data_IF_040502931671
#
_entry.id   IF_040502931671
#
_cell.length_a   1.000
_cell.length_b   1.000
_cell.length_c   1.000
_cell.angle_alpha   90.00
_cell.angle_beta   90.00
_cell.angle_gamma   90.00
#
_symmetry.space_group_name_H-M   'P 1'
#
loop_
_entity.id
_entity.type
_entity.pdbx_description
1 polymer ?
#
# COMPACT_ATOMS: atom_id res chain seq x y z
N UNK A 1 16.19 23.25 42.73
CA UNK A 1 15.74 21.79 42.75
C UNK A 1 14.08 21.60 41.49
N UNK A 2 13.60 22.85 41.54
CA UNK A 2 12.48 21.98 40.69
C UNK A 2 12.90 22.39 39.28
N UNK A 3 13.87 23.09 38.76
CA UNK A 3 13.92 22.81 37.23
C UNK A 3 15.27 21.41 37.05
N UNK A 4 16.11 20.77 38.01
CA UNK A 4 15.93 19.42 38.15
C UNK A 4 15.22 18.67 38.21
N UNK A 5 13.97 18.84 38.82
CA UNK A 5 12.86 17.33 38.81
C UNK A 5 12.05 17.41 37.35
N UNK A 6 11.85 18.68 36.67
CA UNK A 6 10.99 18.67 35.93
C UNK A 6 12.09 17.90 34.25
N UNK A 7 13.52 18.51 34.42
CA UNK A 7 14.61 17.75 33.48
C UNK A 7 14.21 16.13 33.33
N UNK A 8 14.56 15.40 34.27
CA UNK A 8 14.45 14.08 35.27
C UNK A 8 12.73 13.69 34.48
N UNK A 9 11.98 14.84 34.84
CA UNK A 9 10.68 14.28 34.09
C UNK A 9 10.51 13.99 32.99
N UNK A 10 10.88 14.84 32.49
CA UNK A 10 11.06 15.27 30.76
C UNK A 10 11.59 13.76 29.82
N UNK A 11 12.96 13.88 30.90
CA UNK A 11 13.61 12.43 30.34
C UNK A 11 13.57 10.91 30.31
N UNK A 12 11.99 10.59 31.32
CA UNK A 12 11.63 9.64 31.85
C UNK A 12 10.01 9.70 30.63
N UNK A 13 9.31 10.59 30.39
CA UNK A 13 8.87 10.53 29.11
C UNK A 13 9.27 10.59 28.32
N UNK A 14 10.43 10.66 27.80
CA UNK A 14 11.04 10.28 26.44
C UNK A 14 11.85 8.79 26.20
N UNK A 15 12.03 8.30 27.36
CA UNK A 15 12.65 6.91 27.24
C UNK A 15 10.90 6.06 26.97
N UNK A 16 9.84 6.67 26.63
CA UNK A 16 8.74 5.65 26.82
C UNK A 16 7.96 6.16 25.39
N UNK A 17 8.39 6.99 24.52
CA UNK A 17 7.94 7.59 23.37
C UNK A 17 8.17 6.27 22.47
N UNK A 18 7.39 5.51 21.75
CA UNK A 18 7.55 4.74 20.60
C UNK A 18 7.35 5.61 19.54
N UNK A 19 8.28 5.09 18.34
CA UNK A 19 7.85 6.14 17.41
C UNK A 19 6.58 5.74 16.82
N UNK A 20 5.55 7.04 16.32
CA UNK A 20 4.44 6.52 15.28
C UNK A 20 4.59 5.43 14.05
N UNK A 21 4.50 4.00 14.27
CA UNK A 21 4.79 3.19 13.10
C UNK A 21 3.43 2.80 12.07
N UNK A 22 3.97 3.64 10.90
CA UNK A 22 2.76 3.57 10.08
C UNK A 22 3.84 3.60 8.73
N UNK A 23 3.06 3.44 7.51
CA UNK A 23 3.71 3.33 6.27
C UNK A 23 4.33 4.73 6.06
N UNK A 24 5.72 4.70 5.14
CA UNK A 24 6.40 5.70 4.82
C UNK A 24 5.42 5.86 3.86
N UNK A 25 5.47 6.93 2.96
CA UNK A 25 5.19 7.57 1.46
C UNK A 25 5.39 6.36 0.40
N UNK A 26 6.95 6.29 0.54
CA UNK A 26 7.62 5.16 -0.34
C UNK A 26 6.51 3.72 -0.44
N UNK A 27 5.96 3.08 1.23
CA UNK A 27 5.92 2.20 1.26
C UNK A 27 4.22 2.27 1.18
N UNK A 28 3.33 3.43 0.63
CA UNK A 28 2.37 3.45 0.47
C UNK A 28 2.32 3.86 -1.28
N UNK A 29 2.87 4.20 -1.61
CA UNK A 29 3.04 4.01 -3.25
C UNK A 29 3.12 2.72 -3.84
N UNK A 30 4.50 2.22 -3.28
CA UNK A 30 4.31 0.48 -3.39
C UNK A 30 3.00 -0.20 -3.29
N UNK A 31 2.13 0.24 -2.47
CA UNK A 31 1.02 -0.27 -2.03
C UNK A 31 -0.01 0.04 -3.01
N UNK A 32 0.05 1.14 -3.32
CA UNK A 32 -0.93 1.72 -4.11
C UNK A 32 -0.58 1.53 -5.97
N UNK A 33 0.19 1.30 -6.22
CA UNK A 33 1.18 0.83 -7.33
C UNK A 33 0.53 -0.58 -7.93
N UNK A 34 0.76 -1.37 -6.56
CA UNK A 34 0.19 -2.71 -6.50
C UNK A 34 -1.58 -2.42 -6.55
N UNK A 35 -1.85 -1.84 -5.93
CA UNK A 35 -3.16 -1.97 -6.14
C UNK A 35 -3.91 -1.45 -7.58
N UNK A 36 -3.22 -0.33 -8.17
CA UNK A 36 -3.58 0.02 -9.75
C UNK A 36 -3.82 -1.24 -10.31
N UNK A 37 -2.41 -2.16 -10.48
CA UNK A 37 -2.41 -3.41 -11.14
C UNK A 37 -3.61 -3.92 -11.16
N UNK A 38 -3.94 -4.01 -10.07
CA UNK A 38 -5.54 -5.51 -9.78
C UNK A 38 -6.36 -4.35 -10.00
N UNK A 39 -6.72 -3.14 -10.41
CA UNK A 39 -8.24 -2.44 -10.53
C UNK A 39 -8.24 -2.82 -12.26
N UNK A 40 -6.61 -2.23 -12.50
CA UNK A 40 -6.72 -2.05 -14.35
C UNK A 40 -6.92 -3.75 -15.09
N UNK A 41 -6.42 -4.74 -14.43
CA UNK A 41 -6.33 -6.03 -14.50
C UNK A 41 -7.93 -5.95 -14.86
N UNK A 42 -8.62 -6.07 -13.98
CA UNK A 42 -10.35 -6.20 -13.24
C UNK A 42 -10.92 -5.54 -14.31
N UNK A 43 -10.69 -4.15 -14.49
CA UNK A 43 -11.25 -3.02 -15.16
C UNK A 43 -11.39 -3.12 -16.87
N UNK A 44 -9.51 -3.18 -17.21
CA UNK A 44 -9.19 -2.90 -18.61
C UNK A 44 -8.75 -4.23 -19.11
N UNK A 45 -8.06 -5.12 -18.49
CA UNK A 45 -7.75 -6.16 -19.21
C UNK A 45 -8.89 -7.45 -18.90
N UNK A 46 -10.37 -7.57 -18.84
CA UNK A 46 -11.21 -8.28 -18.72
C UNK A 46 -11.38 -9.76 -17.39
N UNK A 47 -10.34 -9.18 -16.42
CA UNK A 47 -10.21 -10.03 -15.22
C UNK A 47 -11.51 -9.79 -14.15
N UNK A 48 -12.66 -9.72 -14.64
CA UNK A 48 -13.92 -9.23 -13.65
C UNK A 48 -14.19 -9.68 -12.81
N UNK A 49 -13.37 -10.99 -13.12
CA UNK A 49 -14.10 -12.24 -11.80
C UNK A 49 -12.94 -11.77 -10.83
N UNK A 50 -12.33 -10.64 -10.74
CA UNK A 50 -10.87 -11.34 -9.58
C UNK A 50 -12.28 -10.09 -8.75
N UNK A 51 -12.16 -10.58 -7.57
CA UNK A 51 -13.19 -10.22 -6.32
C UNK A 51 -12.75 -9.01 -5.35
N UNK A 52 -12.77 -7.80 -5.35
CA UNK A 52 -12.10 -6.82 -4.88
C UNK A 52 -11.91 -6.98 -3.25
N UNK A 53 -12.24 -8.03 -2.50
CA UNK A 53 -11.83 -8.78 -1.62
C UNK A 53 -10.22 -9.10 -1.42
N UNK A 54 -10.16 -9.94 -2.45
CA UNK A 54 -9.27 -10.44 -3.02
C UNK A 54 -8.29 -9.25 -3.09
N UNK A 55 -8.07 -8.66 -3.79
CA UNK A 55 -7.56 -7.54 -4.58
C UNK A 55 -6.49 -6.65 -2.78
N UNK A 56 -7.84 -6.43 -2.25
CA UNK A 56 -7.68 -5.87 -0.55
C UNK A 56 -6.88 -6.33 0.06
N UNK A 57 -7.09 -8.21 0.32
CA UNK A 57 -5.83 -9.38 0.74
C UNK A 57 -4.86 -9.27 0.60
N UNK A 58 -4.45 -9.53 -0.83
CA UNK A 58 -3.41 -9.07 -1.56
C UNK A 58 -2.24 -7.79 -1.04
N UNK A 59 -2.98 -6.84 -1.16
CA UNK A 59 -2.30 -5.99 -0.96
C UNK A 59 -1.91 -5.96 0.74
N UNK A 60 -3.07 -5.97 1.58
CA UNK A 60 -2.85 -6.39 3.08
C UNK A 60 -1.60 -7.40 3.49
N UNK A 61 -1.53 -8.03 2.82
CA UNK A 61 -1.14 -9.41 2.56
C UNK A 61 0.67 -8.92 2.24
N UNK A 62 0.75 -8.28 1.06
CA UNK A 62 2.37 -8.21 0.73
C UNK A 62 2.89 -7.27 1.53
N UNK A 63 1.65 -6.42 1.82
CA UNK A 63 2.77 -5.13 3.24
C UNK A 63 2.90 -6.06 4.52
N UNK A 64 2.07 -6.90 4.99
CA UNK A 64 2.46 -8.13 6.06
C UNK A 64 3.79 -8.89 5.62
N UNK A 65 3.76 -9.08 4.83
CA UNK A 65 5.20 -10.16 3.93
C UNK A 65 6.62 -9.08 4.48
N UNK A 66 6.20 -7.74 4.07
CA UNK A 66 7.47 -6.94 4.18
C UNK A 66 7.34 -6.17 6.00
N UNK A 67 6.34 -6.56 6.65
CA UNK A 67 6.20 -6.06 7.86
C UNK A 67 5.70 -4.61 7.90
N UNK A 68 5.52 -4.26 6.89
CA UNK A 68 5.01 -2.65 6.92
C UNK A 68 3.95 -2.18 8.04
N UNK A 69 3.89 -1.36 8.45
CA UNK A 69 2.80 -1.26 9.82
C UNK A 69 1.55 -0.42 9.14
N UNK A 70 0.62 -1.04 9.16
CA UNK A 70 -0.95 -0.79 7.76
C UNK A 70 -2.10 0.45 8.80
N UNK A 71 -1.56 1.14 9.98
CA UNK A 71 -1.73 1.76 10.82
C UNK A 71 -2.51 3.20 10.24
N UNK A 72 -2.19 3.68 9.00
CA UNK A 72 -2.73 4.71 8.35
C UNK A 72 -2.97 4.11 6.81
N UNK A 73 -3.08 3.35 6.73
CA UNK A 73 -3.52 2.31 5.32
C UNK A 73 -5.01 3.18 4.68
N UNK A 74 -5.60 3.11 5.88
CA UNK A 74 -6.77 3.84 5.06
C UNK A 74 -7.12 5.49 5.60
N UNK A 75 -6.06 5.78 5.46
CA UNK A 75 -5.58 7.41 5.19
C UNK A 75 -6.24 8.43 3.95
N UNK A 76 -6.30 9.41 3.89
CA UNK A 76 -6.62 10.59 2.47
C UNK A 76 -5.42 10.15 1.67
N UNK A 77 -3.91 10.35 2.19
CA UNK A 77 -2.91 10.12 1.32
C UNK A 77 -3.12 8.71 0.81
N UNK A 78 -3.37 7.44 1.13
CA UNK A 78 -3.31 5.99 0.14
C UNK A 78 -4.81 6.22 -0.72
N UNK A 79 -5.50 7.15 -0.58
CA UNK A 79 -6.83 7.09 -1.19
C UNK A 79 -5.84 8.21 -2.71
N UNK A 80 -5.57 8.61 -2.17
CA UNK A 80 -5.33 10.28 -3.32
C UNK A 80 -3.64 9.48 -4.12
N UNK A 81 -2.90 8.62 -3.85
CA UNK A 81 -2.13 7.44 -4.28
C UNK A 81 -2.62 6.70 -5.08
N UNK A 82 -3.83 5.69 -4.68
CA UNK A 82 -4.43 4.70 -5.58
C UNK A 82 -4.97 5.78 -6.34
N UNK A 83 -5.46 6.43 -6.16
CA UNK A 83 -6.19 7.46 -7.62
C UNK A 83 -4.71 7.62 -8.56
N UNK A 84 -3.71 7.98 -8.14
CA UNK A 84 -3.01 8.64 -8.82
C UNK A 84 -2.11 7.56 -9.77
N UNK A 85 -2.38 6.43 -8.83
CA UNK A 85 -1.07 5.16 -9.59
C UNK A 85 -1.85 4.55 -10.32
N UNK A 86 -3.77 4.71 -10.45
CA UNK A 86 -4.44 4.04 -11.51
C UNK A 86 -4.24 5.17 -12.57
N UNK A 87 -4.31 6.26 -12.34
CA UNK A 87 -4.04 7.05 -14.01
C UNK A 87 -3.01 6.62 -14.77
N UNK A 88 -1.53 6.87 -13.59
CA UNK A 88 -0.39 7.10 -13.97
C UNK A 88 0.07 5.46 -15.10
N UNK A 89 -0.43 4.62 -14.48
CA UNK A 89 -0.73 3.27 -15.06
C UNK A 89 -1.65 3.10 -16.71
N UNK A 90 -2.26 3.79 -16.44
CA UNK A 90 -3.40 4.05 -17.95
C UNK A 90 -2.88 5.09 -18.82
N UNK A 91 -1.88 6.02 -18.59
CA UNK A 91 -1.48 7.32 -19.41
C UNK A 91 -0.24 6.01 -19.53
N UNK A 92 0.31 5.85 -19.74
CA UNK A 92 1.07 4.45 -20.04
C UNK A 92 1.16 4.36 -22.03
N UNK A 93 1.66 4.82 -22.58
CA UNK A 93 1.63 4.81 -24.04
C UNK A 93 2.23 3.51 -24.12
N UNK A 94 1.77 2.08 -24.08
CA UNK A 94 2.17 0.61 -24.63
C UNK A 94 0.69 0.30 -25.25
N UNK A 95 0.61 -0.41 -26.39
CA UNK A 95 -0.53 -1.37 -26.96
C UNK A 95 -0.94 -2.44 -25.50
N UNK A 96 -2.58 -2.08 -25.65
CA UNK A 96 -3.14 -2.76 -24.03
C UNK A 96 -2.76 -3.83 -23.72
N UNK A 97 -2.90 -5.19 -24.92
CA UNK A 97 -2.53 -6.39 -25.13
C UNK A 97 -0.99 -7.05 -24.75
N UNK A 98 -0.26 -5.55 -24.47
CA UNK A 98 1.42 -5.84 -23.89
C UNK A 98 1.33 -5.57 -22.73
N UNK A 99 0.47 -4.48 -22.17
CA UNK A 99 0.25 -3.92 -21.18
C UNK A 99 -0.21 -4.71 -20.37
N UNK A 100 -1.77 -5.50 -20.62
CA UNK A 100 -2.13 -6.56 -19.97
C UNK A 100 -1.29 -7.97 -19.24
N UNK A 101 -0.87 -8.22 -20.56
CA UNK A 101 0.35 -9.38 -20.28
C UNK A 101 1.37 -9.48 -19.49
N UNK A 102 2.15 -7.82 -19.50
CA UNK A 102 3.19 -7.64 -18.56
C UNK A 102 2.67 -8.03 -17.17
N UNK A 103 1.15 -7.02 -16.88
CA UNK A 103 0.83 -7.02 -15.62
C UNK A 103 0.34 -8.07 -15.05
N UNK A 104 -0.27 -9.33 -15.50
CA UNK A 104 -0.71 -10.15 -15.40
C UNK A 104 -0.03 -11.19 -14.96
N UNK A 105 1.35 -11.56 -15.47
CA UNK A 105 2.09 -12.55 -14.98
C UNK A 105 3.09 -12.49 -14.41
N UNK A 106 3.27 -11.58 -13.34
CA UNK A 106 3.78 -11.22 -11.84
C UNK A 106 2.51 -11.41 -11.12
N UNK A 107 1.31 -10.43 -10.95
CA UNK A 107 0.27 -9.81 -10.15
C UNK A 107 -0.75 -11.27 -9.60
N UNK A 108 -1.00 -11.87 -10.35
CA UNK A 108 -2.12 -12.90 -10.96
C UNK A 108 -1.64 -14.45 -9.44
N UNK A 109 -0.39 -14.24 -9.51
CA UNK A 109 0.32 -15.24 -8.98
C UNK A 109 0.25 -15.18 -6.94
N UNK A 110 -0.30 -13.92 -6.98
CA UNK A 110 -0.06 -13.58 -5.72
C UNK A 110 -1.65 -13.54 -5.02
N UNK A 111 -2.64 -13.44 -5.81
CA UNK A 111 -3.77 -14.03 -5.43
C UNK A 111 -4.18 -15.60 -4.82
N UNK A 112 -3.32 -16.50 -5.81
CA UNK A 112 -3.38 -17.77 -4.68
C UNK A 112 -3.36 -17.79 -3.51
N UNK A 113 -2.37 -16.76 -2.78
CA UNK A 113 -2.21 -16.90 -1.18
C UNK A 113 -3.33 -16.47 -0.29
N UNK A 114 -4.54 -15.59 -1.16
CA UNK A 114 -5.35 -14.98 -0.58
C UNK A 114 -7.17 -15.31 -0.51
N UNK A 115 -6.84 -16.43 -0.81
CA UNK A 115 -8.24 -17.03 -0.81
C UNK A 115 -8.88 -16.92 0.40
#
# INVERSE_FOLDING_TARGET
>A
MQKIALLTYILVLFSFAQPAKALSEDEAESLADMTAVYIYLKYDCGYSQIPDREIRRAVIYFAQRNKWDLNNYNSQLMEELNQSGYNDLKGINLPQKAKCQALARPSLSLLAYVK
#
